data_IF_022950512075
#
_entry.id   IF_022950512075
#
_cell.length_a   1.000
_cell.length_b   1.000
_cell.length_c   1.000
_cell.angle_alpha   90.00
_cell.angle_beta   90.00
_cell.angle_gamma   90.00
#
_symmetry.space_group_name_H-M   'P 1'
#
loop_
_entity.id
_entity.type
_entity.pdbx_description
1 polymer ?
#
# COMPACT_ATOMS: atom_id res chain seq x y z
N UNK A 1 9.54 4.71 0.38
CA UNK A 1 9.42 3.89 1.72
C UNK A 1 8.44 4.53 2.35
N UNK A 2 8.10 5.86 2.25
CA UNK A 2 6.95 6.71 3.09
C UNK A 2 5.46 5.90 2.15
N UNK A 3 5.32 5.60 0.75
CA UNK A 3 4.44 4.91 0.58
C UNK A 3 3.84 3.88 1.14
N UNK A 4 4.77 2.56 1.74
CA UNK A 4 4.79 1.34 2.69
C UNK A 4 3.86 2.16 3.64
N UNK A 5 4.60 3.05 4.66
CA UNK A 5 4.16 3.87 5.39
C UNK A 5 2.39 4.17 5.70
N UNK A 6 2.19 5.01 4.56
CA UNK A 6 0.98 5.22 4.32
C UNK A 6 -0.29 3.79 3.90
N UNK A 7 0.41 3.35 3.23
CA UNK A 7 -0.44 2.36 3.26
C UNK A 7 -0.89 1.16 3.91
N UNK A 8 0.49 0.57 4.66
CA UNK A 8 -0.01 0.11 6.25
C UNK A 8 -0.83 0.82 6.91
N UNK A 9 -1.02 2.25 7.26
CA UNK A 9 -1.76 2.86 8.25
C UNK A 9 -3.08 2.61 7.41
N UNK A 10 -3.53 3.13 6.36
CA UNK A 10 -4.93 2.56 5.91
C UNK A 10 -5.22 1.00 6.21
N UNK A 11 -4.80 0.37 5.66
CA UNK A 11 -4.90 -0.93 5.48
C UNK A 11 -5.16 -1.59 7.27
N UNK A 12 -4.01 -1.38 8.43
CA UNK A 12 -4.86 -1.54 9.43
C UNK A 12 -5.18 -0.79 9.42
N UNK A 13 -5.46 0.33 9.68
CA UNK A 13 -6.67 1.11 9.96
C UNK A 13 -8.19 0.38 9.57
N UNK A 14 -8.69 -0.22 8.47
CA UNK A 14 -9.65 -0.35 7.84
C UNK A 14 -9.77 -1.73 8.15
N UNK A 15 -9.09 -2.83 8.87
CA UNK A 15 -9.31 -3.86 9.21
C UNK A 15 -9.03 -4.32 10.85
N UNK A 16 -8.80 -3.15 11.10
CA UNK A 16 -8.55 -2.70 12.60
C UNK A 16 -9.90 -2.33 13.08
N UNK A 17 -10.66 -1.39 11.87
CA UNK A 17 -12.09 -0.87 12.60
C UNK A 17 -13.42 -2.16 12.17
N UNK A 18 -13.00 -2.98 11.37
CA UNK A 18 -14.06 -3.99 11.14
C UNK A 18 -13.52 -4.86 11.83
N UNK A 19 -12.31 -5.31 12.90
CA UNK A 19 -11.94 -5.95 13.56
C UNK A 19 -12.83 -5.61 15.48
N UNK A 20 -12.64 -4.42 15.48
CA UNK A 20 -13.72 -3.92 16.76
C UNK A 20 -15.16 -3.37 16.57
N UNK A 21 -15.53 -3.23 15.49
CA UNK A 21 -16.98 -3.68 15.18
C UNK A 21 -17.61 -4.40 14.79
N UNK A 22 -17.21 -5.40 14.80
CA UNK A 22 -17.55 -7.19 14.42
C UNK A 22 -18.82 -7.08 13.47
N UNK A 23 -19.14 -6.23 12.50
CA UNK A 23 -19.77 -6.24 11.19
C UNK A 23 -19.53 -7.71 10.50
N UNK A 24 -20.96 -8.53 10.36
CA UNK A 24 -20.06 -9.81 9.56
C UNK A 24 -20.28 -8.87 8.03
N UNK A 25 -19.14 -8.88 7.80
CA UNK A 25 -19.09 -8.19 6.49
C UNK A 25 -17.89 -8.94 5.61
N UNK A 26 -18.32 -9.58 4.15
CA UNK A 26 -17.62 -10.22 3.36
C UNK A 26 -15.73 -9.45 3.47
N UNK A 27 -15.16 -10.82 3.79
CA UNK A 27 -13.81 -10.58 3.88
C UNK A 27 -13.32 -9.94 2.11
N UNK A 28 -13.55 -10.27 1.24
CA UNK A 28 -13.46 -9.42 -0.10
C UNK A 28 -13.92 -8.22 0.12
N UNK A 29 -14.74 -7.84 0.07
CA UNK A 29 -15.39 -6.23 0.87
C UNK A 29 -14.13 -5.46 1.71
N UNK A 30 -13.96 -6.03 3.21
CA UNK A 30 -12.79 -5.38 3.59
C UNK A 30 -11.20 -5.09 3.17
N UNK A 31 -11.04 -6.09 2.39
CA UNK A 31 -9.81 -6.09 1.71
C UNK A 31 -9.87 -4.93 0.32
N UNK A 32 -10.81 -5.05 -0.53
CA UNK A 32 -11.41 -4.11 -1.36
C UNK A 32 -11.09 -2.72 -0.90
N UNK A 33 -12.03 -2.51 -0.09
CA UNK A 33 -11.72 -1.32 0.98
C UNK A 33 -10.43 -0.76 1.83
N UNK A 34 -9.88 -1.98 2.70
CA UNK A 34 -8.48 -1.42 2.66
C UNK A 34 -7.68 -1.60 1.44
N UNK A 35 -7.20 -1.43 0.43
CA UNK A 35 -6.76 -0.97 -0.83
C UNK A 35 -6.90 0.25 -1.21
N UNK A 36 -8.26 0.18 -1.13
CA UNK A 36 -9.17 2.15 -1.51
C UNK A 36 -8.39 3.17 -0.54
N UNK A 37 -8.66 2.95 0.72
CA UNK A 37 -8.36 3.14 1.97
C UNK A 37 -6.95 3.53 1.95
N UNK A 38 -5.92 2.39 1.77
CA UNK A 38 -4.51 2.28 2.02
C UNK A 38 -4.05 3.20 0.67
N UNK A 39 -4.31 2.83 -0.22
CA UNK A 39 -3.92 3.88 -1.73
C UNK A 39 -4.22 5.57 -1.22
N UNK A 40 -5.21 5.86 -0.99
CA UNK A 40 -5.57 7.09 -0.60
C UNK A 40 -4.46 7.98 0.35
N UNK A 41 -4.51 6.97 1.71
CA UNK A 41 -3.89 7.58 2.84
C UNK A 41 -1.89 7.68 2.11
N UNK A 42 -1.53 6.96 1.47
CA UNK A 42 -0.14 6.63 0.97
C UNK A 42 -0.36 7.84 -0.13
N UNK A 43 -1.28 7.96 -0.86
CA UNK A 43 -0.96 8.97 -2.21
C UNK A 43 -1.39 10.20 -1.38
N UNK A 44 -1.77 10.83 -0.18
CA UNK A 44 -2.14 11.68 0.24
C UNK A 44 -0.97 12.21 1.02
N UNK A 45 -0.07 11.23 1.71
CA UNK A 45 0.81 11.20 2.52
C UNK A 45 2.28 11.66 1.59
N UNK A 46 2.78 11.36 0.75
CA UNK A 46 3.12 11.29 -0.27
C UNK A 46 3.32 12.63 -1.61
N UNK A 47 1.88 13.07 -1.47
CA UNK A 47 1.96 14.60 -1.65
C UNK A 47 2.26 15.95 -0.85
N UNK A 48 1.55 15.37 0.03
CA UNK A 48 2.02 16.10 1.16
C UNK A 48 3.54 16.45 1.49
N UNK A 49 4.48 15.20 1.38
CA UNK A 49 5.58 15.40 1.58
C UNK A 49 6.23 16.10 0.04
N UNK A 50 5.84 15.99 -1.06
CA UNK A 50 6.92 16.59 -2.00
C UNK A 50 5.89 18.02 -2.20
N UNK A 51 4.97 18.48 -1.48
CA UNK A 51 4.92 19.83 -1.30
C UNK A 51 5.44 20.45 -0.77
N UNK A 52 6.14 19.48 0.22
CA UNK A 52 6.96 20.48 1.40
C UNK A 52 8.03 20.42 1.21
N UNK A 53 8.58 19.53 -0.22
CA UNK A 53 9.92 19.54 -1.05
C UNK A 53 10.15 20.75 -2.44
N UNK A 54 8.89 21.80 -2.15
CA UNK A 54 8.39 22.63 -3.18
C UNK A 54 8.28 22.27 -4.76
N UNK A 55 7.43 21.14 -4.82
CA UNK A 55 6.73 21.03 -6.07
C UNK A 55 5.41 21.47 -6.28
N UNK A 56 5.02 22.01 -6.90
CA UNK A 56 3.00 22.52 -7.14
C UNK A 56 2.89 21.44 -6.73
N UNK A 57 1.29 21.63 -6.33
CA UNK A 57 0.64 20.30 -5.87
C UNK A 57 -0.19 19.47 -7.26
N UNK A 58 -0.22 19.87 -8.24
CA UNK A 58 -0.39 19.26 -9.54
C UNK A 58 0.99 18.48 -9.99
N UNK A 59 1.81 18.65 -9.86
CA UNK A 59 2.86 18.01 -10.59
C UNK A 59 3.09 17.16 -8.94
N UNK A 60 2.82 17.57 -8.01
CA UNK A 60 3.69 16.46 -6.49
C UNK A 60 2.30 15.03 -6.65
N UNK A 61 1.05 15.96 -7.29
CA UNK A 61 0.29 14.60 -7.76
C UNK A 61 0.16 13.78 -8.83
N UNK A 62 0.86 14.44 -9.62
CA UNK A 62 1.24 13.59 -11.30
C UNK A 62 2.63 12.87 -11.09
N UNK A 63 3.59 13.17 -9.92
CA UNK A 63 4.61 12.30 -9.41
C UNK A 63 4.11 11.07 -8.86
N UNK A 64 3.51 11.22 -7.75
CA UNK A 64 2.69 10.28 -6.70
C UNK A 64 1.82 9.26 -7.82
N UNK A 65 1.05 9.72 -8.21
CA UNK A 65 0.40 8.88 -9.13
C UNK A 65 1.37 8.01 -10.15
N UNK A 66 2.17 8.75 -10.83
CA UNK A 66 2.87 8.26 -11.94
C UNK A 66 3.73 7.31 -11.30
N UNK A 67 4.86 7.76 -10.77
CA UNK A 67 6.08 6.51 -10.57
C UNK A 67 5.22 5.27 -9.37
N UNK A 68 4.06 5.59 -8.75
CA UNK A 68 3.83 4.26 -7.22
C UNK A 68 2.67 3.46 -8.04
N UNK A 69 1.35 4.12 -8.54
CA UNK A 69 -0.08 3.70 -8.46
C UNK A 69 0.08 2.11 -8.73
N UNK A 70 0.60 1.76 -9.80
CA UNK A 70 0.76 0.08 -10.11
C UNK A 70 1.66 -0.75 -9.04
N UNK A 71 2.62 -0.18 -8.24
CA UNK A 71 3.93 -0.72 -7.46
C UNK A 71 2.57 -0.81 -5.88
N UNK A 72 2.20 0.35 -5.61
CA UNK A 72 1.49 0.30 -4.59
C UNK A 72 0.06 -0.69 -4.56
N UNK A 73 -0.44 -0.65 -5.48
CA UNK A 73 -1.94 -1.51 -6.13
C UNK A 73 -1.21 -3.40 -5.79
N UNK A 74 0.02 -3.48 -6.34
CA UNK A 74 0.76 -4.94 -6.44
C UNK A 74 1.04 -5.06 -4.35
N UNK A 75 1.81 -4.02 -4.12
CA UNK A 75 1.92 -3.95 -2.71
C UNK A 75 0.59 -4.37 -2.25
N UNK A 76 -0.52 -3.38 -2.06
CA UNK A 76 -1.42 -3.69 -1.49
C UNK A 76 -2.29 -5.19 -1.63
N UNK A 77 -1.95 -5.64 -2.86
CA UNK A 77 -2.77 -7.12 -3.01
C UNK A 77 -1.95 -7.77 -2.57
N UNK A 78 -0.90 -8.04 -2.35
CA UNK A 78 0.31 -8.83 -1.77
C UNK A 78 -0.14 -8.58 -0.45
N UNK A 79 -0.14 -7.50 0.46
CA UNK A 79 -0.10 -7.79 1.43
C UNK A 79 -1.76 -8.51 1.79
N UNK A 80 -2.85 -8.18 1.27
CA UNK A 80 -3.84 -8.29 1.91
C UNK A 80 -4.19 -10.32 1.34
N UNK A 81 -3.67 -10.55 0.49
CA UNK A 81 -2.98 -12.01 0.46
C UNK A 81 -2.48 -12.48 0.88
N UNK A 82 -1.62 -12.02 1.65
CA UNK A 82 -0.76 -12.29 2.82
C UNK A 82 -1.22 -12.94 4.34
N UNK A 83 -2.28 -12.01 4.29
CA UNK A 83 -3.16 -11.54 5.03
C UNK A 83 -4.27 -13.11 5.12
N UNK A 84 -4.75 -12.86 3.97
CA UNK A 84 -5.68 -13.96 3.88
C UNK A 84 -5.01 -15.45 3.96
N UNK A 85 -4.02 -15.51 3.32
CA UNK A 85 -3.54 -17.14 3.33
C UNK A 85 -2.96 -17.72 5.13
N UNK A 86 -2.46 -16.67 5.47
CA UNK A 86 -2.24 -16.84 7.17
C UNK A 86 -2.77 -17.08 8.01
N UNK A 87 -4.47 -16.09 8.27
CA UNK A 87 -5.16 -15.93 9.37
C UNK A 87 -6.39 -16.36 8.85
N UNK A 88 -6.09 -16.43 7.27
CA UNK A 88 -7.78 -17.37 6.95
C UNK A 88 -8.87 -16.46 6.71
N UNK A 89 -8.99 -15.34 7.22
CA UNK A 89 -9.95 -13.56 6.69
C UNK A 89 -8.66 -12.47 6.76
N UNK A 90 -10.04 -12.09 6.89
CA UNK A 90 -8.74 -9.68 7.49
C UNK A 90 -9.35 -9.84 8.63
N UNK A 91 -7.18 -10.49 9.44
CA UNK A 91 -7.40 -10.03 11.07
C UNK A 91 -6.34 -9.87 11.57
N UNK A 92 -5.73 -8.99 12.23
CA UNK A 92 -4.77 -8.47 12.38
C UNK A 92 -4.39 -9.62 13.09
N UNK A 93 -3.14 -9.99 13.34
CA UNK A 93 -2.25 -11.12 14.48
C UNK A 93 -0.76 -10.19 14.26
N UNK A 94 -0.58 -10.13 15.04
CA UNK A 94 0.64 -9.76 15.38
C UNK A 94 2.23 -9.90 15.09
N UNK A 95 1.81 -11.31 14.80
CA UNK A 95 2.99 -11.83 13.72
C UNK A 95 3.01 -12.15 12.72
N UNK A 96 1.82 -11.52 11.97
CA UNK A 96 1.52 -11.69 10.70
C UNK A 96 1.74 -10.34 10.06
N UNK A 97 1.99 -9.50 11.14
CA UNK A 97 2.12 -8.08 10.73
C UNK A 97 3.55 -7.79 10.15
N UNK A 98 4.72 -8.10 10.45
CA UNK A 98 6.32 -7.52 10.18
C UNK A 98 6.08 -8.90 8.62
N UNK A 99 5.48 -10.06 8.57
CA UNK A 99 5.68 -10.94 7.35
C UNK A 99 5.31 -10.15 6.42
N UNK A 100 3.74 -9.79 6.54
CA UNK A 100 2.90 -8.78 5.51
C UNK A 100 3.55 -7.61 5.32
N UNK A 101 3.61 -6.97 5.68
CA UNK A 101 4.67 -5.76 5.67
C UNK A 101 6.19 -5.95 4.72
N UNK A 102 6.58 -7.09 5.30
CA UNK A 102 8.27 -7.29 4.40
C UNK A 102 7.49 -7.83 2.69
N UNK A 103 6.66 -8.78 3.04
CA UNK A 103 6.16 -9.09 1.23
C UNK A 103 5.60 -8.07 0.70
N UNK A 104 4.95 -7.15 1.50
CA UNK A 104 4.44 -5.62 0.67
C UNK A 104 5.60 -4.96 -0.01
N UNK A 105 6.97 -5.05 1.10
CA UNK A 105 7.64 -4.49 1.07
C UNK A 105 8.39 -4.75 -0.64
N UNK A 106 8.50 -6.16 -0.78
CA UNK A 106 9.32 -6.48 -2.03
C UNK A 106 8.53 -7.08 -2.52
N UNK A 107 7.21 -7.09 -2.96
CA UNK A 107 6.45 -7.50 -4.14
C UNK A 107 6.72 -5.97 -5.09
N UNK A 108 7.21 -4.94 -5.33
CA UNK A 108 6.91 -3.93 -5.73
C UNK A 108 8.62 -3.67 -6.58
N UNK A 109 9.57 -4.91 -6.31
CA UNK A 109 10.61 -4.48 -6.39
C UNK A 109 10.83 -5.35 -7.54
N UNK A 110 10.52 -6.23 -8.20
CA UNK A 110 10.51 -7.30 -9.13
C UNK A 110 9.66 -6.25 -10.67
N UNK A 111 8.56 -5.53 -10.27
CA UNK A 111 8.05 -4.79 -11.16
C UNK A 111 8.95 -3.60 -10.92
N UNK A 112 9.08 -2.43 -10.21
CA UNK A 112 10.34 -1.61 -10.46
C UNK A 112 11.73 -1.72 -11.06
N UNK A 113 12.63 -3.31 -11.00
CA UNK A 113 13.42 -3.54 -11.61
C UNK A 113 13.33 -3.67 -12.98
N UNK A 114 11.92 -4.26 -13.45
CA UNK A 114 11.93 -4.81 -14.95
C UNK A 114 11.43 -3.46 -15.59
N UNK A 115 11.16 -2.50 -14.62
CA UNK A 115 10.79 -1.21 -15.36
C UNK A 115 11.64 0.00 -15.82
N UNK A 116 12.82 -0.43 -14.90
CA UNK A 116 13.89 0.77 -14.92
C UNK A 116 15.08 -0.05 -15.91
N UNK A 117 14.77 -1.38 -15.66
CA UNK A 117 15.84 -2.18 -17.06
C UNK A 117 15.16 -1.88 -18.51
N UNK A 118 13.55 -1.81 -18.45
CA UNK A 118 13.37 -1.38 -19.93
C UNK A 118 13.38 0.27 -20.55
N UNK A 119 13.40 0.77 -19.60
CA UNK A 119 13.46 2.26 -19.71
C UNK A 119 15.04 2.96 -19.09
N UNK A 120 16.42 2.18 -19.23
CA UNK A 120 17.24 2.16 -19.07
C UNK A 120 18.02 3.06 -17.78
N UNK A 121 16.53 3.55 -16.52
CA UNK A 121 17.47 4.92 -15.81
C UNK A 121 17.79 3.42 -15.19
N UNK A 122 19.27 4.52 -14.77
CA UNK A 122 19.78 3.72 -12.98
C UNK A 122 19.31 3.82 -12.14
N UNK A 123 19.45 2.92 -10.90
CA UNK A 123 19.22 2.93 -9.86
C UNK A 123 20.14 3.88 -9.28
N UNK A 124 20.54 5.22 -8.89
CA UNK A 124 20.85 5.79 -8.33
C UNK A 124 20.18 6.74 -7.03
#
# INVERSE_FOLDING_TARGET
MWCVIGCSIGDFGTILFFQLSQIPFPIMGIMILAIINGLLTSIMLETYILMRQKFDFINALKTACGMSFISMVSMEISMNATDYFLTGGAMIVWWVVPIMLSVGFLTPWPYNYWRLKKFNQACH
#
